data_IF_835815319275
#
_entry.id   IF_835815319275
#
_cell.length_a   1.000
_cell.length_b   1.000
_cell.length_c   1.000
_cell.angle_alpha   90.00
_cell.angle_beta   90.00
_cell.angle_gamma   90.00
#
_symmetry.space_group_name_H-M   'P 1'
#
loop_
_entity.id
_entity.type
_entity.pdbx_description
1 polymer ?
#
# COMPACT_ATOMS: atom_id res chain seq x y z
N UNK A 1 -50.16 -24.45 4.12
CA UNK A 1 -49.41 -23.84 5.66
C UNK A 1 -48.16 -24.33 4.95
N UNK A 2 -47.05 -23.55 4.42
CA UNK A 2 -45.84 -23.60 3.90
C UNK A 2 -44.69 -23.03 5.14
N UNK A 3 -43.85 -24.26 5.36
CA UNK A 3 -43.34 -23.67 7.16
C UNK A 3 -42.44 -22.79 6.16
N UNK A 4 -42.33 -21.80 7.23
CA UNK A 4 -41.36 -20.43 7.54
C UNK A 4 -39.87 -21.32 7.35
N UNK A 5 -38.57 -21.19 6.69
CA UNK A 5 -37.59 -20.80 6.11
C UNK A 5 -37.09 -19.55 6.85
N UNK A 6 -36.43 -19.72 8.08
CA UNK A 6 -36.23 -18.56 8.62
C UNK A 6 -34.97 -17.59 7.83
N UNK A 7 -35.07 -16.37 7.89
CA UNK A 7 -34.25 -15.59 7.01
C UNK A 7 -32.78 -15.56 7.63
N UNK A 8 -32.47 -16.21 8.04
CA UNK A 8 -30.90 -16.84 8.46
C UNK A 8 -30.63 -17.68 7.84
N UNK A 9 -31.28 -18.70 7.53
CA UNK A 9 -30.81 -19.65 7.07
C UNK A 9 -30.89 -19.12 5.35
N UNK A 10 -30.90 -18.35 5.17
CA UNK A 10 -30.59 -17.79 3.42
C UNK A 10 -29.44 -16.81 4.02
N UNK A 11 -29.15 -16.15 4.84
CA UNK A 11 -27.83 -15.68 5.44
C UNK A 11 -26.79 -16.25 4.72
N UNK A 12 -27.05 -17.27 5.98
CA UNK A 12 -25.68 -18.30 5.38
C UNK A 12 -25.39 -19.06 4.09
N UNK A 13 -26.21 -19.40 3.32
CA UNK A 13 -26.26 -19.64 1.47
C UNK A 13 -26.09 -18.39 0.96
N UNK A 14 -26.43 -17.12 1.32
CA UNK A 14 -26.29 -16.25 0.59
C UNK A 14 -24.31 -15.34 0.68
N UNK A 15 -23.87 -16.13 2.07
CA UNK A 15 -22.49 -15.67 2.23
C UNK A 15 -21.62 -16.70 1.76
N UNK A 16 -22.20 -18.32 1.42
CA UNK A 16 -21.49 -19.18 0.99
C UNK A 16 -21.47 -18.95 -0.85
N UNK A 17 -22.78 -18.52 -1.31
CA UNK A 17 -22.61 -18.16 -2.91
C UNK A 17 -21.74 -17.11 -2.68
N UNK A 18 -22.18 -15.47 -2.06
CA UNK A 18 -21.05 -14.34 -2.36
C UNK A 18 -19.56 -15.00 -2.39
N UNK A 19 -19.22 -16.09 -1.64
CA UNK A 19 -18.04 -16.32 -1.52
C UNK A 19 -17.38 -16.87 -2.77
N UNK A 20 -18.26 -18.31 -2.82
CA UNK A 20 -18.05 -18.92 -4.33
C UNK A 20 -18.23 -18.21 -5.77
N UNK A 21 -18.78 -17.02 -5.81
CA UNK A 21 -19.12 -16.28 -6.86
C UNK A 21 -18.60 -14.74 -7.02
N UNK A 22 -17.60 -14.65 -6.13
CA UNK A 22 -16.23 -13.69 -5.61
C UNK A 22 -17.52 -12.38 -5.42
N UNK A 23 -18.70 -12.20 -5.57
CA UNK A 23 -19.77 -11.35 -5.17
C UNK A 23 -19.68 -9.99 -4.10
N UNK A 24 -19.12 -9.05 -4.02
CA UNK A 24 -18.68 -8.20 -2.94
C UNK A 24 -19.78 -7.61 -2.74
N UNK A 25 -20.95 -7.44 -3.82
CA UNK A 25 -22.25 -6.52 -3.48
C UNK A 25 -23.16 -8.10 -2.37
N UNK A 26 -23.17 -9.29 -3.06
CA UNK A 26 -24.13 -9.81 -2.44
C UNK A 26 -23.15 -10.51 -0.75
N UNK A 27 -21.90 -10.13 -0.66
CA UNK A 27 -21.30 -10.36 1.01
C UNK A 27 -21.52 -8.95 1.76
N UNK A 28 -21.47 -7.65 0.67
CA UNK A 28 -21.51 -6.14 1.31
C UNK A 28 -23.40 -6.46 1.91
N UNK A 29 -24.28 -6.94 1.36
CA UNK A 29 -25.61 -7.04 1.69
C UNK A 29 -25.72 -8.04 2.70
N UNK A 30 -25.18 -9.24 2.85
CA UNK A 30 -25.26 -10.35 3.72
C UNK A 30 -24.26 -9.39 5.38
N UNK A 31 -23.42 -8.53 5.38
CA UNK A 31 -22.92 -8.02 6.22
C UNK A 31 -23.94 -6.97 6.79
N UNK A 32 -24.44 -5.94 5.75
CA UNK A 32 -25.31 -5.24 6.09
C UNK A 32 -26.79 -5.85 6.89
N UNK A 33 -27.63 -6.86 6.50
CA UNK A 33 -28.34 -7.47 7.13
C UNK A 33 -27.87 -7.74 8.59
N UNK A 34 -26.79 -8.96 8.63
CA UNK A 34 -25.99 -8.98 9.97
C UNK A 34 -25.49 -8.07 10.95
N UNK A 35 -25.73 -6.56 10.78
CA UNK A 35 -25.22 -5.15 11.15
C UNK A 35 -26.60 -5.18 12.00
N UNK A 36 -27.65 -4.70 11.18
CA UNK A 36 -28.81 -3.77 11.25
C UNK A 36 -30.23 -5.41 11.69
N UNK A 37 -30.39 -5.98 11.17
CA UNK A 37 -31.29 -6.47 10.95
C UNK A 37 -31.32 -8.04 11.70
N UNK A 38 -30.27 -8.59 12.13
CA UNK A 38 -30.21 -9.74 12.14
C UNK A 38 -30.37 -10.14 13.87
N UNK A 39 -31.38 -10.90 14.06
CA UNK A 39 -31.19 -11.67 15.52
C UNK A 39 -30.01 -12.51 16.22
N UNK A 40 -29.31 -12.91 14.95
CA UNK A 40 -27.85 -14.04 14.96
C UNK A 40 -27.09 -13.30 16.19
N UNK A 41 -26.84 -14.14 17.53
CA UNK A 41 -26.13 -13.61 18.32
C UNK A 41 -25.15 -13.04 17.16
N UNK A 42 -24.09 -12.41 18.73
CA UNK A 42 -22.34 -12.37 18.24
C UNK A 42 -21.54 -13.35 17.96
N UNK A 43 -21.45 -14.28 18.96
CA UNK A 43 -21.23 -15.51 19.13
C UNK A 43 -20.93 -16.20 17.73
N UNK A 44 -22.24 -16.45 17.16
CA UNK A 44 -22.95 -17.30 15.81
C UNK A 44 -22.17 -16.84 14.68
N UNK A 45 -22.47 -15.29 14.81
CA UNK A 45 -21.68 -14.33 13.08
C UNK A 45 -19.99 -14.56 13.70
N UNK A 46 -19.82 -14.65 14.45
CA UNK A 46 -17.95 -15.16 14.61
C UNK A 46 -17.75 -16.49 13.58
N UNK A 47 -18.45 -17.62 14.18
CA UNK A 47 -18.49 -19.03 13.92
C UNK A 47 -18.70 -18.76 12.35
N UNK A 48 -19.85 -17.79 11.82
CA UNK A 48 -20.01 -17.80 10.81
C UNK A 48 -19.37 -17.52 10.11
N UNK A 49 -18.22 -16.21 10.11
CA UNK A 49 -17.55 -15.20 9.52
C UNK A 49 -15.76 -16.48 9.08
N UNK A 50 -15.89 -17.55 10.29
CA UNK A 50 -14.85 -18.39 10.57
C UNK A 50 -14.91 -19.56 9.36
N UNK A 51 -16.00 -19.92 9.53
CA UNK A 51 -16.63 -21.53 8.56
C UNK A 51 -16.48 -20.68 6.70
N UNK A 52 -16.72 -19.29 6.92
CA UNK A 52 -16.70 -18.79 5.64
C UNK A 52 -15.59 -18.43 4.85
N UNK A 53 -14.78 -18.23 6.10
CA UNK A 53 -13.26 -17.42 5.81
C UNK A 53 -13.38 -15.82 5.45
N UNK A 54 -14.87 -15.53 5.64
CA UNK A 54 -14.87 -14.08 5.53
C UNK A 54 -14.43 -12.83 6.95
N UNK A 55 -12.81 -12.21 6.19
CA UNK A 55 -12.08 -11.39 6.72
C UNK A 55 -13.24 -10.16 7.03
N UNK A 56 -13.72 -9.41 6.35
CA UNK A 56 -14.70 -8.41 6.31
C UNK A 56 -15.86 -8.90 8.16
N UNK A 57 -16.43 -9.71 7.63
CA UNK A 57 -17.38 -10.25 8.78
C UNK A 57 -16.65 -10.49 10.10
N UNK A 58 -15.68 -11.34 9.89
CA UNK A 58 -14.65 -11.42 11.05
C UNK A 58 -14.24 -9.92 11.78
N UNK A 59 -14.22 -8.95 11.03
CA UNK A 59 -13.22 -7.83 11.69
C UNK A 59 -14.82 -6.84 12.11
N UNK A 60 -15.95 -6.69 11.39
CA UNK A 60 -16.90 -6.35 12.05
C UNK A 60 -17.77 -7.11 13.02
N UNK A 61 -17.69 -8.43 13.10
CA UNK A 61 -18.00 -8.98 14.53
C UNK A 61 -17.04 -8.27 15.66
N UNK A 62 -15.88 -8.82 15.77
CA UNK A 62 -14.67 -7.99 16.54
C UNK A 62 -14.55 -6.89 16.92
N UNK A 63 -15.35 -5.68 15.94
CA UNK A 63 -15.24 -4.51 16.08
C UNK A 63 -16.16 -4.13 16.93
N UNK A 64 -17.39 -5.15 17.06
CA UNK A 64 -18.72 -4.55 17.97
C UNK A 64 -18.24 -5.27 19.54
N UNK A 65 -17.36 -6.27 19.89
CA UNK A 65 -17.11 -6.39 21.28
C UNK A 65 -16.53 -5.65 21.90
N UNK A 66 -16.83 -5.18 22.75
CA UNK A 66 -16.78 -4.08 23.75
C UNK A 66 -15.62 -4.42 24.83
N UNK A 67 -15.25 -5.01 25.75
CA UNK A 67 -15.19 -5.55 26.75
C UNK A 67 -14.48 -6.97 26.69
N UNK A 68 -13.02 -7.26 27.39
CA UNK A 68 -12.43 -8.92 27.51
C UNK A 68 -13.58 -9.56 28.05
N UNK A 69 -14.71 -9.48 28.94
CA UNK A 69 -15.52 -10.13 29.02
C UNK A 69 -16.24 -10.58 27.66
N UNK A 70 -16.82 -10.05 26.67
CA UNK A 70 -17.46 -10.17 25.75
C UNK A 70 -16.77 -11.06 24.85
N UNK A 71 -15.30 -10.16 24.66
CA UNK A 71 -14.12 -11.32 23.95
C UNK A 71 -14.42 -12.69 24.10
N UNK A 72 -14.39 -12.68 25.59
CA UNK A 72 -14.48 -14.19 26.25
C UNK A 72 -15.47 -15.46 25.91
N UNK A 73 -16.18 -14.37 26.01
CA UNK A 73 -17.75 -15.48 25.35
C UNK A 73 -18.01 -15.25 23.98
N UNK A 74 -17.67 -14.50 23.09
CA UNK A 74 -17.62 -15.06 21.70
C UNK A 74 -16.77 -15.80 20.87
N UNK A 75 -15.70 -15.52 21.59
CA UNK A 75 -14.08 -16.21 21.02
C UNK A 75 -14.12 -18.17 21.34
N UNK A 76 -14.35 -18.31 20.25
CA UNK A 76 -13.90 -20.00 21.14
C UNK A 76 -12.59 -20.62 21.91
N UNK A 77 -12.99 -20.91 22.59
CA UNK A 77 -11.01 -21.08 23.71
C UNK A 77 -9.95 -22.20 22.99
N UNK A 78 -10.18 -22.54 21.76
CA UNK A 78 -9.27 -23.20 21.23
C UNK A 78 -9.53 -22.47 20.24
N UNK A 79 -8.42 -21.86 19.90
CA UNK A 79 -7.69 -21.32 19.26
C UNK A 79 -7.04 -22.05 18.33
N UNK A 80 -6.46 -22.87 18.17
CA UNK A 80 -5.76 -23.93 17.38
C UNK A 80 -6.59 -24.21 16.01
N UNK A 81 -7.69 -24.10 16.22
CA UNK A 81 -8.24 -24.21 14.76
C UNK A 81 -8.58 -23.37 13.92
N UNK A 82 -8.49 -22.29 14.66
CA UNK A 82 -8.73 -21.07 13.66
C UNK A 82 -7.68 -20.51 12.18
N UNK A 83 -8.05 -20.06 11.37
CA UNK A 83 -7.14 -19.57 10.47
C UNK A 83 -6.36 -18.39 11.31
N UNK A 84 -5.19 -18.04 10.18
CA UNK A 84 -4.04 -17.29 10.87
C UNK A 84 -4.91 -15.44 10.77
N UNK A 85 -5.65 -15.75 9.71
CA UNK A 85 -6.25 -14.47 9.56
C UNK A 85 -6.63 -14.13 10.63
N UNK A 86 -8.04 -14.78 11.36
CA UNK A 86 -8.51 -14.78 12.50
C UNK A 86 -8.14 -14.61 13.27
N UNK A 87 -6.79 -15.36 13.89
CA UNK A 87 -6.03 -14.97 15.07
C UNK A 87 -5.66 -14.20 14.76
N UNK A 88 -4.82 -13.33 14.17
CA UNK A 88 -4.23 -11.86 14.31
C UNK A 88 -5.53 -11.14 14.63
N UNK A 89 -7.08 -11.09 13.81
CA UNK A 89 -7.66 -9.96 14.26
C UNK A 89 -8.13 -9.87 15.49
N UNK A 90 -8.67 -11.08 16.12
CA UNK A 90 -8.82 -11.66 17.62
C UNK A 90 -7.75 -11.27 18.49
N UNK A 91 -6.87 -11.56 17.88
CA UNK A 91 -5.22 -10.84 18.93
C UNK A 91 -5.06 -9.06 18.80
N UNK A 92 -5.50 -8.74 17.74
CA UNK A 92 -5.63 -7.09 17.27
C UNK A 92 -6.47 -6.40 18.69
N UNK A 93 -7.79 -7.13 18.10
CA UNK A 93 -8.74 -6.62 19.15
C UNK A 93 -8.63 -6.65 21.07
N UNK A 94 -8.01 -8.41 21.16
CA UNK A 94 -7.73 -8.27 22.02
C UNK A 94 -6.16 -7.35 23.02
N UNK A 95 -5.67 -7.03 22.31
CA UNK A 95 -4.35 -5.94 22.81
C UNK A 95 -5.61 -4.48 23.00
N UNK A 96 -6.04 -4.29 22.10
CA UNK A 96 -7.15 -2.89 21.99
C UNK A 96 -8.12 -2.86 23.05
N UNK A 97 -8.92 -3.70 23.73
CA UNK A 97 -9.55 -4.36 25.08
C UNK A 97 -8.90 -4.36 26.00
N UNK A 98 -7.94 -4.53 25.95
CA UNK A 98 -6.74 -4.44 27.48
C UNK A 98 -6.17 -2.93 27.65
N UNK A 99 -6.35 -1.92 26.39
CA UNK A 99 -6.47 -0.62 26.35
C UNK A 99 -4.28 -0.62 26.32
N UNK A 100 -3.63 -1.71 25.76
CA UNK A 100 -2.86 -2.15 24.99
C UNK A 100 -2.91 -1.23 23.32
N UNK A 101 -2.72 -0.05 23.69
CA UNK A 101 -3.59 0.38 22.28
C UNK A 101 -1.87 0.55 21.72
N UNK A 102 -1.82 0.25 20.38
CA UNK A 102 -0.96 0.23 19.62
C UNK A 102 -0.72 1.96 19.81
N UNK A 103 0.95 2.24 20.21
CA UNK A 103 1.09 3.36 20.56
C UNK A 103 0.86 3.88 19.44
N UNK A 104 0.41 5.42 19.03
CA UNK A 104 0.34 5.91 18.19
C UNK A 104 1.40 6.45 17.87
N UNK A 105 1.23 5.92 16.19
CA UNK A 105 2.68 5.66 15.12
C UNK A 105 3.24 7.00 15.64
N UNK A 106 4.47 6.83 15.96
CA UNK A 106 5.48 8.47 16.14
C UNK A 106 5.23 8.74 15.42
N UNK A 107 5.42 10.50 15.80
CA UNK A 107 5.45 11.17 14.43
C UNK A 107 6.66 11.20 13.52
N UNK A 108 6.05 10.93 12.32
CA UNK A 108 6.54 10.79 11.19
C UNK A 108 8.44 11.26 11.38
N UNK A 109 8.77 10.43 11.45
CA UNK A 109 10.31 11.01 11.44
C UNK A 109 10.54 11.52 10.29
N UNK A 110 10.62 13.35 10.77
CA UNK A 110 11.40 14.30 10.01
C UNK A 110 12.48 14.00 9.20
N UNK A 111 13.28 13.00 9.91
CA UNK A 111 14.43 12.25 8.98
C UNK A 111 14.40 11.33 7.98
N UNK A 112 14.70 11.75 6.74
CA UNK A 112 14.49 10.48 5.41
C UNK A 112 14.79 9.41 5.74
N UNK A 113 15.48 9.17 6.53
CA UNK A 113 16.74 8.25 6.72
C UNK A 113 15.52 7.06 7.32
N UNK A 114 14.78 7.62 8.38
CA UNK A 114 13.65 6.36 9.27
C UNK A 114 12.58 6.16 8.36
N UNK A 115 11.93 7.29 7.51
CA UNK A 115 11.43 6.97 6.69
C UNK A 115 11.51 6.04 5.13
N UNK A 116 12.47 6.00 4.74
CA UNK A 116 13.64 5.42 3.91
C UNK A 116 13.41 3.74 4.69
N UNK A 117 13.88 3.69 5.42
CA UNK A 117 14.29 2.39 6.49
C UNK A 117 12.71 1.56 6.93
N UNK A 118 11.79 2.72 7.36
CA UNK A 118 10.56 1.97 7.44
C UNK A 118 9.44 1.36 5.97
N UNK A 119 10.14 2.24 4.86
CA UNK A 119 9.79 1.43 3.70
C UNK A 119 10.42 0.00 3.27
N UNK A 120 11.44 0.10 3.81
CA UNK A 120 12.75 -1.14 3.50
C UNK A 120 11.95 -2.39 4.28
N UNK A 121 11.94 -2.04 5.54
CA UNK A 121 11.13 -2.85 6.69
C UNK A 121 10.04 -3.30 6.42
N UNK A 122 8.87 -2.93 5.94
CA UNK A 122 7.34 -2.96 5.49
C UNK A 122 7.57 -3.91 4.01
N UNK A 123 8.62 -3.42 3.12
CA UNK A 123 8.95 -4.68 2.18
C UNK A 123 9.47 -6.12 2.37
N UNK A 124 10.38 -5.91 3.25
CA UNK A 124 10.99 -7.29 3.61
C UNK A 124 9.80 -8.08 4.78
N UNK A 125 9.20 -7.27 5.61
CA UNK A 125 8.34 -7.86 6.01
C UNK A 125 7.16 -8.95 4.93
N UNK A 126 6.80 -7.99 3.75
CA UNK A 126 5.82 -8.94 3.09
C UNK A 126 6.49 -9.56 1.75
N UNK A 127 7.99 -9.89 2.45
CA UNK A 127 8.93 -11.15 1.38
C UNK A 127 8.65 -12.08 2.37
N UNK A 128 8.67 -11.95 3.87
CA UNK A 128 8.74 -13.22 4.89
C UNK A 128 7.44 -13.37 5.12
N UNK A 129 6.47 -13.22 4.40
CA UNK A 129 4.98 -13.71 5.03
C UNK A 129 4.69 -14.34 3.61
N UNK A 130 5.55 -14.99 3.01
CA UNK A 130 5.59 -16.39 2.12
C UNK A 130 4.26 -16.28 0.95
N UNK A 131 3.97 -15.60 -0.20
CA UNK A 131 3.95 -16.55 -1.28
C UNK A 131 2.26 -16.38 -1.52
N UNK A 132 1.15 -15.88 -1.40
CA UNK A 132 0.47 -15.38 -1.73
C UNK A 132 -0.07 -13.55 -2.83
N UNK A 133 0.59 -13.14 -2.08
CA UNK A 133 0.75 -11.55 -3.35
C UNK A 133 2.09 -10.92 -3.45
N UNK A 134 2.58 -11.62 -4.40
CA UNK A 134 3.51 -11.08 -5.30
C UNK A 134 3.50 -10.05 -5.87
N UNK A 135 2.14 -9.94 -6.42
CA UNK A 135 1.57 -8.54 -6.69
C UNK A 135 2.04 -7.30 -5.84
N UNK A 136 1.32 -7.45 -4.64
CA UNK A 136 1.69 -6.24 -3.55
C UNK A 136 3.32 -5.96 -3.38
N UNK A 137 3.97 -6.79 -3.19
CA UNK A 137 5.61 -6.86 -2.96
C UNK A 137 5.83 -6.21 -4.31
N UNK A 138 5.88 -6.69 -5.53
CA UNK A 138 6.37 -5.38 -6.46
C UNK A 138 5.69 -4.69 -6.61
N UNK A 139 4.50 -3.91 -6.22
CA UNK A 139 3.99 -2.68 -6.22
C UNK A 139 4.68 -1.79 -5.13
N UNK A 140 5.19 -2.40 -3.56
CA UNK A 140 5.76 -1.96 -2.44
C UNK A 140 7.29 -1.64 -3.45
N UNK A 141 7.76 -2.41 -3.53
CA UNK A 141 9.41 -2.14 -5.40
C UNK A 141 8.76 -1.33 -5.81
N UNK A 142 8.16 -0.90 -6.47
CA UNK A 142 7.73 -0.01 -7.44
C UNK A 142 7.75 1.25 -6.85
N UNK A 143 6.74 1.12 -5.82
CA UNK A 143 6.51 2.69 -5.36
C UNK A 143 7.93 3.38 -3.91
N UNK A 144 9.10 2.26 -3.88
CA UNK A 144 9.75 2.67 -3.05
C UNK A 144 10.92 3.15 -4.20
N UNK A 145 10.93 2.27 -4.81
CA UNK A 145 11.69 3.07 -6.15
C UNK A 145 11.78 4.26 -6.85
N UNK A 146 9.81 4.61 -6.90
CA UNK A 146 9.19 5.81 -7.26
C UNK A 146 9.56 6.99 -6.36
N UNK A 147 9.40 6.29 -5.08
CA UNK A 147 9.78 7.39 -3.87
C UNK A 147 11.47 7.87 -3.67
N UNK A 148 12.38 7.31 -4.05
CA UNK A 148 14.06 7.16 -4.54
C UNK A 148 14.10 8.12 -5.81
N UNK A 149 13.60 7.63 -6.47
CA UNK A 149 13.66 8.64 -7.67
C UNK A 149 13.71 9.98 -7.54
N UNK A 150 12.42 10.19 -7.39
CA UNK A 150 11.55 11.37 -7.16
C UNK A 150 12.26 12.26 -5.90
N UNK A 151 12.53 11.79 -4.42
CA UNK A 151 13.63 12.65 -3.77
C UNK A 151 14.72 12.97 -4.32
N UNK A 152 15.54 12.08 -5.03
CA UNK A 152 16.27 12.48 -5.66
C UNK A 152 16.76 13.64 -6.65
N UNK A 153 15.39 13.64 -7.33
CA UNK A 153 15.33 14.42 -8.48
C UNK A 153 14.51 16.01 -7.86
N UNK A 154 13.80 15.81 -6.77
CA UNK A 154 13.94 17.25 -6.07
C UNK A 154 14.71 17.75 -5.49
N UNK A 155 16.23 17.18 -4.93
CA UNK A 155 16.86 17.47 -4.40
C UNK A 155 18.09 18.25 -5.13
N UNK A 156 18.40 17.72 -6.53
CA UNK A 156 19.05 17.58 -7.54
C UNK A 156 19.00 19.12 -8.47
N UNK A 157 17.79 18.36 -8.88
CA UNK A 157 16.93 19.33 -9.95
C UNK A 157 16.00 20.07 -9.69
N UNK A 158 14.89 20.20 -8.73
CA UNK A 158 13.73 21.05 -8.70
C UNK A 158 13.41 20.95 -7.42
N UNK A 159 14.47 21.84 -6.77
CA UNK A 159 14.12 21.76 -4.90
C UNK A 159 12.85 23.00 -4.77
N UNK A 160 13.00 23.51 -5.88
CA UNK A 160 11.65 24.77 -5.46
C UNK A 160 9.96 24.17 -5.58
N UNK A 161 10.29 23.15 -6.26
CA UNK A 161 8.44 22.26 -5.79
C UNK A 161 8.78 21.64 -4.10
N UNK A 162 9.39 21.50 -3.91
CA UNK A 162 9.86 21.33 -2.57
C UNK A 162 8.87 22.05 -1.50
N UNK A 163 8.72 23.14 -1.24
CA UNK A 163 7.65 23.75 -0.19
C UNK A 163 6.45 23.80 -1.00
N UNK A 164 5.93 23.46 -2.21
CA UNK A 164 4.65 22.93 -3.19
C UNK A 164 3.74 21.95 -2.44
N UNK A 165 5.16 21.17 -2.68
CA UNK A 165 4.51 19.91 -2.11
C UNK A 165 4.21 19.29 -0.60
N UNK A 166 5.18 20.07 0.13
CA UNK A 166 5.03 20.00 1.60
C UNK A 166 3.48 20.50 2.47
N UNK A 167 3.03 21.96 1.29
CA UNK A 167 2.05 22.39 1.66
C UNK A 167 0.77 22.38 1.22
N UNK A 168 1.14 21.75 -0.14
CA UNK A 168 -0.45 20.36 -0.77
C UNK A 168 -1.49 19.94 0.38
N UNK A 169 -2.63 20.35 0.77
CA UNK A 169 -3.64 19.90 2.18
C UNK A 169 -3.97 18.24 1.86
N UNK A 170 -3.78 17.76 0.05
CA UNK A 170 -3.78 16.37 0.12
C UNK A 170 -3.11 15.49 0.63
N UNK A 171 -1.95 16.03 0.78
CA UNK A 171 -0.68 15.13 1.27
C UNK A 171 -0.77 15.06 2.46
N UNK A 172 -1.47 16.26 3.03
CA UNK A 172 -1.49 15.96 4.82
C UNK A 172 -2.03 14.94 4.73
N UNK A 173 -3.71 15.17 4.14
CA UNK A 173 -4.98 14.18 4.01
C UNK A 173 -4.59 12.44 4.09
N UNK A 174 -3.41 12.29 2.41
CA UNK A 174 -3.32 11.02 2.77
C UNK A 174 -1.89 10.69 3.26
N UNK A 175 -0.86 11.58 4.21
CA UNK A 175 -0.09 11.12 5.18
C UNK A 175 -0.96 10.26 6.91
N UNK A 176 -2.22 10.92 6.37
CA UNK A 176 -2.61 11.13 8.05
C UNK A 176 -3.77 9.43 7.78
N UNK A 177 -4.35 9.20 6.61
CA UNK A 177 -4.61 7.88 5.73
C UNK A 177 -3.92 6.67 6.25
N UNK A 178 -2.97 6.81 5.20
CA UNK A 178 -1.37 6.15 5.53
C UNK A 178 -1.25 5.58 6.86
N UNK A 179 -1.52 6.38 7.87
CA UNK A 179 -0.89 6.31 9.30
C UNK A 179 -2.26 5.79 9.71
N UNK A 180 -3.05 5.72 9.50
CA UNK A 180 -4.71 5.11 9.25
C UNK A 180 -4.71 3.45 8.93
N UNK A 181 -4.10 3.45 7.74
CA UNK A 181 -4.31 1.99 7.13
C UNK A 181 -3.71 0.87 7.87
N UNK A 182 -3.96 0.06 8.17
CA UNK A 182 -3.50 -1.33 8.30
C UNK A 182 -2.99 -2.39 7.58
N UNK A 183 -3.68 -2.80 5.94
CA UNK A 183 -2.94 -3.69 5.24
C UNK A 183 -2.49 -2.85 4.27
N UNK A 184 -1.10 -3.91 4.05
CA UNK A 184 0.03 -3.87 2.95
C UNK A 184 -0.49 -3.10 1.51
N UNK A 185 -1.94 -3.63 1.06
CA UNK A 185 -2.06 -3.19 0.05
C UNK A 185 -2.88 -1.75 -0.28
N UNK A 186 -3.41 -1.75 0.95
CA UNK A 186 -4.10 -0.21 1.15
C UNK A 186 -2.57 0.98 1.48
N UNK A 187 -2.01 0.30 1.94
CA UNK A 187 -1.13 1.51 2.17
C UNK A 187 -0.34 1.64 0.83
N UNK A 188 -0.35 0.91 -0.10
CA UNK A 188 0.08 0.76 -1.32
C UNK A 188 -0.36 2.00 -2.32
N UNK A 189 -1.67 2.10 -2.01
CA UNK A 189 -2.94 2.61 -2.77
C UNK A 189 -2.71 3.95 -2.34
N UNK A 190 -3.01 4.08 -1.17
CA UNK A 190 -2.11 5.72 -0.48
C UNK A 190 -0.88 6.06 -0.57
N UNK A 191 -0.07 5.64 -0.74
CA UNK A 191 1.48 6.03 -1.13
C UNK A 191 1.27 6.49 -2.61
N UNK A 192 1.41 5.17 -3.25
CA UNK A 192 0.60 5.80 -5.27
C UNK A 192 -0.03 7.07 -5.58
N UNK A 193 -1.38 7.31 -4.73
CA UNK A 193 -1.84 8.73 -4.19
C UNK A 193 -0.86 9.77 -3.84
N UNK A 194 0.34 9.43 -3.03
CA UNK A 194 1.20 10.30 -2.42
C UNK A 194 1.88 10.90 -3.28
N UNK A 195 2.60 10.23 -4.30
CA UNK A 195 3.16 10.36 -5.67
C UNK A 195 2.23 10.80 -6.83
N UNK A 196 1.32 10.29 -6.79
CA UNK A 196 0.06 11.18 -8.03
C UNK A 196 0.55 12.75 -7.58
N UNK A 197 0.03 13.01 -6.26
CA UNK A 197 0.29 14.55 -5.70
C UNK A 197 1.44 14.99 -6.13
N UNK A 198 2.89 14.02 -5.57
CA UNK A 198 3.87 14.88 -5.66
C UNK A 198 4.57 15.36 -6.97
N UNK A 199 3.81 14.50 -8.26
CA UNK A 199 3.94 14.46 -9.84
C UNK A 199 3.36 15.59 -10.28
N UNK A 200 1.70 16.09 -9.48
CA UNK A 200 0.96 17.01 -10.43
C UNK A 200 1.30 18.10 -9.91
N UNK A 201 2.02 18.49 -8.42
CA UNK A 201 3.25 19.48 -8.12
C UNK A 201 4.59 19.73 -8.84
N UNK A 202 5.33 18.78 -9.07
CA UNK A 202 6.42 18.55 -9.56
C UNK A 202 5.87 18.91 -11.44
N UNK A 203 5.45 18.56 -12.22
CA UNK A 203 4.30 18.90 -13.46
C UNK A 203 4.04 20.71 -13.36
N UNK A 204 3.52 20.70 -12.37
CA UNK A 204 2.71 22.14 -12.56
C UNK A 204 4.34 23.38 -11.81
N UNK A 205 5.19 23.13 -11.41
CA UNK A 205 6.25 24.13 -11.11
C UNK A 205 7.22 23.72 -12.43
N UNK A 206 7.15 22.54 -13.10
CA UNK A 206 8.06 23.15 -13.93
C UNK A 206 7.11 23.58 -15.63
N UNK A 207 5.61 23.35 -15.66
CA UNK A 207 4.98 24.84 -16.11
C UNK A 207 5.11 25.94 -16.02
N UNK A 208 5.20 26.25 -14.61
CA UNK A 208 5.29 27.86 -13.97
C UNK A 208 6.47 28.07 -14.56
N UNK A 209 7.58 27.03 -14.23
CA UNK A 209 8.82 27.96 -14.97
C UNK A 209 9.21 28.34 -16.33
N UNK A 210 8.05 27.47 -17.33
CA UNK A 210 8.54 27.63 -18.64
C UNK A 210 8.78 26.46 -19.13
N UNK A 211 8.70 25.52 -18.80
CA UNK A 211 9.77 24.08 -19.54
C UNK A 211 8.69 23.67 -20.02
N UNK A 212 9.13 23.18 -21.52
CA UNK A 212 8.75 22.55 -22.73
C UNK A 212 7.42 21.09 -22.23
N UNK A 213 6.90 20.89 -23.03
CA UNK A 213 6.47 19.45 -23.19
C UNK A 213 7.44 18.52 -23.52
N UNK A 214 8.78 18.57 -24.24
CA UNK A 214 9.93 17.79 -24.14
C UNK A 214 10.82 17.55 -23.06
N UNK A 215 10.51 18.32 -21.80
CA UNK A 215 11.07 18.33 -20.72
C UNK A 215 10.65 16.90 -19.86
N UNK A 216 11.77 15.68 -20.21
CA UNK A 216 11.58 14.56 -19.58
C UNK A 216 10.51 14.40 -18.46
N UNK A 217 10.46 15.34 -17.83
CA UNK A 217 9.46 14.99 -16.32
C UNK A 217 8.33 15.25 -17.27
N UNK A 218 8.07 16.34 -17.57
CA UNK A 218 6.68 16.55 -18.44
C UNK A 218 6.25 15.48 -19.49
N UNK A 219 6.94 14.86 -20.51
CA UNK A 219 7.10 13.58 -21.31
C UNK A 219 6.66 12.19 -20.53
N UNK A 220 7.33 11.64 -19.55
CA UNK A 220 6.85 10.77 -18.76
C UNK A 220 5.83 10.92 -17.81
N UNK A 221 5.37 12.07 -17.23
CA UNK A 221 4.36 12.04 -16.40
C UNK A 221 3.24 11.50 -16.57
N UNK A 222 2.72 11.59 -17.76
CA UNK A 222 1.66 10.53 -17.81
C UNK A 222 1.57 8.93 -17.84
N UNK A 223 2.75 8.55 -18.02
CA UNK A 223 3.16 7.05 -18.02
C UNK A 223 3.03 6.89 -16.26
N UNK A 224 3.63 7.41 -15.50
CA UNK A 224 4.09 7.30 -14.16
C UNK A 224 2.80 8.04 -13.75
N UNK A 225 1.65 8.49 -14.26
CA UNK A 225 0.55 8.63 -13.70
C UNK A 225 -0.15 7.25 -14.15
N UNK A 226 -0.82 6.85 -15.02
CA UNK A 226 -0.64 5.68 -14.87
C UNK A 226 -0.57 4.31 -14.76
N UNK A 227 0.81 4.06 -14.46
CA UNK A 227 1.22 3.36 -13.68
C UNK A 227 0.85 2.97 -12.16
N UNK A 228 1.17 4.93 -11.48
CA UNK A 228 0.53 4.83 -10.58
C UNK A 228 -0.83 4.07 -10.11
N UNK A 229 -2.07 5.18 -10.89
CA UNK A 229 -3.39 4.40 -11.32
C UNK A 229 -3.39 3.48 -11.11
N UNK A 230 -2.80 2.37 -11.61
CA UNK A 230 -2.84 0.82 -11.83
C UNK A 230 -2.61 0.31 -10.97
N UNK A 231 -1.70 0.59 -9.99
CA UNK A 231 -1.12 -0.26 -8.62
C UNK A 231 -2.40 1.06 -7.49
N UNK A 232 -3.15 1.93 -7.57
CA UNK A 232 -4.15 2.49 -6.99
C UNK A 232 -5.38 1.45 -6.74
N UNK A 233 -5.84 0.83 -7.96
CA UNK A 233 -6.92 0.91 -8.43
C UNK A 233 -6.84 -1.04 -8.41
N UNK A 234 -5.74 -1.31 -8.26
CA UNK A 234 -5.17 -2.81 -7.47
C UNK A 234 -5.11 -3.18 -6.59
N UNK A 235 -4.81 -2.03 -5.34
CA UNK A 235 -4.36 -2.22 -4.13
C UNK A 235 -5.61 -1.61 -2.96
N UNK A 236 -6.46 -0.99 -3.79
CA UNK A 236 -8.27 0.14 -2.92
C UNK A 236 -8.96 -1.16 -2.81
N UNK A 237 -9.12 -1.38 -1.82
CA UNK A 237 -10.64 -2.43 -1.57
C UNK A 237 -11.80 -0.72 -2.03
N UNK A 238 -12.87 -1.47 -2.13
CA UNK A 238 -14.37 -0.84 -2.47
C UNK A 238 -14.32 0.18 -0.95
N UNK A 239 -13.55 1.45 -1.18
CA UNK A 239 -13.74 2.63 -0.40
C UNK A 239 -14.69 3.73 -1.74
N UNK A 240 -15.65 3.95 -1.07
CA UNK A 240 -16.53 4.96 -2.23
C UNK A 240 -16.23 6.56 -2.08
N UNK A 241 -15.38 6.78 -1.33
CA UNK A 241 -14.55 7.89 -1.38
C UNK A 241 -13.83 8.85 -2.23
N UNK A 242 -14.07 9.92 -3.16
CA UNK A 242 -13.00 10.33 -4.22
C UNK A 242 -11.94 10.37 -3.60
N UNK A 243 -10.67 9.62 -4.24
CA UNK A 243 -9.40 9.53 -4.19
C UNK A 243 -9.21 11.19 -4.24
N UNK A 244 -8.06 11.36 -3.06
CA UNK A 244 -7.65 12.87 -3.06
C UNK A 244 -7.02 13.21 -4.54
N UNK A 245 -6.30 12.13 -4.74
CA UNK A 245 -5.19 12.32 -5.73
C UNK A 245 -6.02 13.11 -7.14
N UNK A 246 -7.50 12.27 -7.48
CA UNK A 246 -8.21 13.42 -8.23
C UNK A 246 -8.61 14.71 -8.41
N UNK A 247 -8.51 14.98 -6.79
CA UNK A 247 -8.88 16.42 -6.92
C UNK A 247 -8.12 17.27 -7.26
N UNK A 248 -8.57 18.39 -7.94
CA UNK A 248 -7.85 19.81 -8.58
C UNK A 248 -9.04 19.92 -9.41
N UNK A 249 -8.07 21.09 -9.60
CA UNK A 249 -8.71 22.24 -11.00
C UNK A 249 -7.98 22.49 -11.95
N UNK A 250 -6.45 22.28 -12.04
CA UNK A 250 -5.12 22.92 -12.29
C UNK A 250 -5.40 21.83 -13.94
N UNK A 251 -4.29 22.22 -14.75
CA UNK A 251 -3.65 21.90 -16.54
C UNK A 251 -3.56 20.36 -16.13
N UNK A 252 -2.91 19.86 -14.86
CA UNK A 252 -2.33 18.34 -14.79
C UNK A 252 -3.25 17.59 -14.42
N UNK A 253 -4.42 18.13 -13.68
CA UNK A 253 -5.18 17.84 -12.96
C UNK A 253 -6.42 17.04 -13.88
N UNK A 254 -6.20 17.86 -15.04
CA UNK A 254 -7.28 17.45 -16.52
C UNK A 254 -6.16 16.50 -17.05
N UNK A 255 -4.83 16.23 -17.07
CA UNK A 255 -4.71 15.46 -17.76
C UNK A 255 -4.29 13.89 -17.25
N UNK A 256 -4.26 14.08 -15.84
CA UNK A 256 -4.64 13.10 -14.45
C UNK A 256 -5.66 12.27 -15.32
N UNK A 257 -7.14 13.04 -14.89
CA UNK A 257 -8.42 12.42 -15.10
C UNK A 257 -8.26 11.92 -16.76
N UNK A 258 -7.63 12.30 -17.63
CA UNK A 258 -7.74 11.52 -19.33
C UNK A 258 -6.78 10.50 -19.25
N UNK A 259 -5.68 10.60 -18.39
CA UNK A 259 -4.64 9.46 -18.31
C UNK A 259 -5.71 8.13 -17.38
N UNK A 260 -6.52 8.17 -16.36
CA UNK A 260 -7.19 7.32 -15.93
C UNK A 260 -8.42 6.85 -16.58
N UNK A 261 -8.62 7.97 -17.56
CA UNK A 261 -9.98 7.03 -18.09
C UNK A 261 -9.18 6.21 -19.59
N UNK A 262 -7.90 6.46 -19.54
CA UNK A 262 -7.49 5.65 -21.02
C UNK A 262 -6.72 4.06 -20.56
N UNK A 263 -6.90 4.27 -19.00
CA UNK A 263 -6.47 3.08 -18.18
C UNK A 263 -7.56 2.42 -17.81
N UNK A 264 -8.58 2.87 -17.41
CA UNK A 264 -9.72 2.71 -16.96
C UNK A 264 -10.42 1.10 -18.20
N UNK A 265 -9.92 1.81 -19.43
CA UNK A 265 -11.03 1.16 -20.59
C UNK A 265 -9.80 0.16 -21.16
N UNK A 266 -8.58 0.17 -20.42
CA UNK A 266 -7.50 -0.74 -20.88
C UNK A 266 -7.93 -2.14 -20.23
N UNK A 267 -8.08 -1.74 -19.03
CA UNK A 267 -7.72 -2.65 -17.83
C UNK A 267 -8.87 -4.15 -18.36
N UNK A 268 -10.11 -3.68 -18.24
CA UNK A 268 -10.66 -5.01 -19.01
C UNK A 268 -10.16 -6.27 -20.03
N UNK A 269 -8.98 -5.26 -21.04
CA UNK A 269 -8.79 -6.14 -22.05
C UNK A 269 -7.17 -7.30 -22.33
N UNK A 270 -6.74 -6.81 -20.96
CA UNK A 270 -5.27 -7.53 -20.48
C UNK A 270 -5.25 -8.55 -19.73
N UNK A 271 -5.52 -10.24 -20.79
CA UNK A 271 -5.10 -11.50 -19.94
C UNK A 271 -3.91 -11.79 -19.57
N UNK A 272 -3.50 -12.05 -18.56
CA UNK A 272 -2.13 -12.17 -18.13
C UNK A 272 -1.30 -13.19 -19.27
N UNK A 273 -0.55 -12.21 -20.13
CA UNK A 273 0.54 -12.96 -21.15
C UNK A 273 1.52 -13.45 -20.23
N UNK A 274 1.60 -14.53 -19.45
CA UNK A 274 2.46 -15.63 -19.40
C UNK A 274 3.08 -16.11 -20.21
N UNK A 275 4.29 -15.40 -20.73
CA UNK A 275 5.37 -15.75 -21.60
C UNK A 275 6.84 -16.59 -21.21
N UNK A 276 6.80 -16.55 -19.90
CA UNK A 276 8.09 -17.36 -19.28
C UNK A 276 7.81 -18.41 -17.94
N UNK A 277 8.79 -18.90 -17.81
CA UNK A 277 8.99 -19.61 -16.52
C UNK A 277 9.03 -19.26 -15.09
N UNK A 278 8.91 -17.53 -15.05
CA UNK A 278 8.86 -16.87 -13.65
C UNK A 278 7.96 -15.98 -13.28
N UNK A 279 7.04 -16.20 -12.26
CA UNK A 279 6.38 -15.12 -11.92
C UNK A 279 6.50 -13.90 -12.42
N UNK A 280 5.78 -12.97 -13.01
CA UNK A 280 5.35 -11.45 -13.38
C UNK A 280 6.49 -10.47 -12.37
N UNK A 281 5.72 -10.94 -11.07
CA UNK A 281 5.89 -9.96 -10.44
C UNK A 281 7.39 -9.66 -10.05
N UNK A 282 8.09 -11.30 -10.16
CA UNK A 282 9.74 -11.50 -9.48
C UNK A 282 10.39 -10.47 -10.42
N UNK A 283 9.27 -10.26 -12.07
CA UNK A 283 10.38 -9.88 -13.22
C UNK A 283 10.21 -7.66 -12.82
N UNK A 284 9.22 -7.88 -12.47
CA UNK A 284 8.85 -6.61 -12.17
C UNK A 284 9.37 -5.89 -10.46
N UNK A 285 9.65 -6.64 -9.71
CA UNK A 285 10.82 -6.16 -8.51
C UNK A 285 12.07 -6.00 -9.73
N UNK A 286 12.65 -7.31 -10.10
CA UNK A 286 14.28 -6.62 -11.20
C UNK A 286 14.14 -5.71 -11.86
N UNK A 287 12.81 -5.28 -12.63
CA UNK A 287 12.88 -3.68 -13.18
C UNK A 287 12.84 -2.94 -12.80
N UNK A 288 11.95 -2.96 -11.20
CA UNK A 288 12.53 -1.86 -10.71
C UNK A 288 13.84 -1.84 -9.90
N UNK A 289 14.79 -2.58 -9.76
CA UNK A 289 15.81 -2.67 -9.41
C UNK A 289 16.93 -2.17 -10.74
N UNK A 290 16.52 -2.50 -11.67
CA UNK A 290 17.19 -1.77 -12.99
C UNK A 290 17.26 -0.67 -13.06
N UNK A 291 15.99 0.00 -12.95
CA UNK A 291 15.65 1.56 -13.03
C UNK A 291 16.28 2.33 -11.73
N UNK A 292 16.88 2.01 -10.99
CA UNK A 292 17.47 2.58 -10.22
C UNK A 292 19.27 2.77 -10.24
N UNK A 293 19.63 2.10 -11.21
CA UNK A 293 21.11 1.89 -11.24
C UNK A 293 21.35 3.25 -12.10
N UNK A 294 20.88 4.34 -12.91
CA UNK A 294 21.28 5.10 -13.46
C UNK A 294 20.94 6.70 -12.56
N UNK A 295 21.10 6.30 -11.33
CA UNK A 295 20.46 7.01 -10.36
C UNK A 295 21.74 6.74 -9.19
N UNK A 296 22.60 5.57 -9.10
CA UNK A 296 23.57 5.31 -8.31
C UNK A 296 24.62 6.07 -8.53
N UNK A 297 24.44 7.57 -8.04
CA UNK A 297 25.94 7.94 -8.27
C UNK A 297 26.82 7.74 -8.03
N UNK A 298 27.89 7.45 -8.47
CA UNK A 298 29.38 7.48 -8.61
C UNK A 298 29.24 6.42 -7.21
N UNK A 299 29.86 5.25 -7.87
CA UNK A 299 30.69 4.23 -7.15
C UNK A 299 32.16 5.04 -6.54
N UNK A 300 32.49 5.97 -5.77
CA UNK A 300 32.87 6.29 -5.04
C UNK A 300 33.16 4.83 -4.15
N UNK A 301 34.05 4.68 -4.16
CA UNK A 301 34.98 3.07 -2.79
C UNK A 301 34.46 3.12 -1.79
N UNK A 302 34.03 4.56 -1.40
CA UNK A 302 33.41 4.98 0.14
C UNK A 302 31.98 4.71 0.16
N UNK A 303 30.92 4.32 -1.56
CA UNK A 303 29.92 4.94 -1.07
C UNK A 303 28.99 3.17 0.12
N UNK A 304 29.29 2.36 -0.19
CA UNK A 304 29.30 0.99 0.31
C UNK A 304 29.59 0.98 2.21
N UNK A 305 30.90 1.74 2.48
CA UNK A 305 31.20 1.92 3.12
C UNK A 305 30.52 2.87 4.34
N UNK A 306 29.14 3.54 4.19
CA UNK A 306 28.92 4.44 4.51
C UNK A 306 26.88 3.84 4.83
N UNK A 307 26.53 2.79 4.40
CA UNK A 307 25.49 2.17 4.63
C UNK A 307 25.89 1.42 6.17
N UNK A 308 24.82 1.60 7.21
CA UNK A 308 24.81 1.16 8.39
C UNK A 308 24.64 -0.83 8.44
N UNK A 309 25.79 -1.01 9.24
CA UNK A 309 26.03 -2.42 9.01
C UNK A 309 24.86 -3.45 10.09
N UNK A 310 24.08 -2.53 10.82
CA UNK A 310 22.89 -2.72 11.47
C UNK A 310 21.58 -2.49 10.72
N UNK A 311 21.53 -2.53 9.45
CA UNK A 311 20.44 -2.83 8.79
C UNK A 311 20.21 -4.14 8.97
N UNK A 312 18.26 -4.61 8.88
CA UNK A 312 17.80 -5.72 8.19
C UNK A 312 18.11 -6.67 7.20
N UNK A 313 18.83 -7.24 7.32
CA UNK A 313 18.53 -8.01 5.62
C UNK A 313 18.16 -8.92 5.56
N UNK A 314 18.10 -9.52 3.96
CA UNK A 314 16.83 -10.10 3.21
C UNK A 314 17.23 -11.84 4.16
N UNK A 315 15.94 -11.97 5.14
CA UNK A 315 16.12 -13.53 5.42
C UNK A 315 16.17 -14.57 4.36
N UNK A 316 16.82 -15.79 4.87
CA UNK A 316 17.24 -16.64 3.84
C UNK A 316 15.98 -17.44 3.37
N UNK A 317 14.99 -17.23 4.09
CA UNK A 317 13.61 -18.29 4.03
C UNK A 317 12.45 -17.27 2.83
N UNK A 318 13.40 -16.18 2.66
CA UNK A 318 12.83 -15.47 1.64
C UNK A 318 13.91 -14.67 0.47
N UNK A 319 14.50 -15.18 0.10
CA UNK A 319 15.92 -14.88 -0.43
C UNK A 319 15.31 -15.27 -2.09
N UNK A 320 14.89 -14.16 -2.62
CA UNK A 320 14.99 -14.50 -4.22
C UNK A 320 16.00 -13.61 -4.95
N UNK A 321 16.83 -13.64 -5.89
CA UNK A 321 17.70 -12.98 -6.30
C UNK A 321 17.01 -11.32 -6.66
N UNK A 322 15.77 -11.30 -7.33
CA UNK A 322 15.25 -10.06 -7.50
C UNK A 322 15.21 -9.37 -6.43
N UNK A 323 14.58 -9.51 -4.85
CA UNK A 323 14.51 -9.27 -3.64
C UNK A 323 16.15 -8.10 -3.31
N UNK A 324 16.92 -9.54 -2.97
CA UNK A 324 17.96 -9.17 -2.68
C UNK A 324 19.14 -8.33 -3.64
N UNK A 325 18.52 -8.54 -4.38
CA UNK A 325 18.85 -7.09 -5.38
C UNK A 325 18.47 -5.43 -5.68
N UNK A 326 17.08 -5.71 -5.30
CA UNK A 326 16.50 -4.80 -4.93
C UNK A 326 16.66 -4.01 -3.94
N UNK A 327 16.85 -4.55 -2.64
CA UNK A 327 17.11 -3.76 -1.44
C UNK A 327 18.55 -3.36 -1.47
N UNK A 328 19.98 -4.24 -2.04
CA UNK A 328 21.13 -3.61 -1.95
C UNK A 328 21.25 -2.45 -2.69
N UNK A 329 20.59 -2.31 -4.10
CA UNK A 329 20.54 -1.03 -5.18
C UNK A 329 19.49 0.01 -4.45
N UNK A 330 18.62 -0.28 -3.50
CA UNK A 330 17.96 0.62 -3.04
C UNK A 330 18.56 1.04 -2.10
N UNK A 331 19.14 0.65 -1.03
CA UNK A 331 19.81 1.36 -0.27
C UNK A 331 21.00 2.19 -0.92
N UNK A 332 22.10 1.41 -1.35
CA UNK A 332 23.18 2.25 -2.17
C UNK A 332 22.48 3.42 -3.08
N UNK A 333 21.67 2.96 -3.14
CA UNK A 333 20.72 4.66 -4.04
C UNK A 333 20.77 5.42 -3.08
N UNK A 334 19.92 5.08 -2.15
CA UNK A 334 20.00 6.42 -0.40
C UNK A 334 20.30 6.77 -0.09
N UNK A 335 21.52 5.87 0.45
CA UNK A 335 22.75 6.49 1.19
C UNK A 335 23.47 7.15 0.61
N UNK A 336 24.22 6.86 -1.11
CA UNK A 336 24.41 7.73 -1.99
C UNK A 336 24.06 8.78 -1.88
N UNK A 337 22.56 9.21 -1.82
CA UNK A 337 22.34 10.69 -1.99
C UNK A 337 22.37 11.44 -1.34
N UNK A 338 22.41 11.23 0.19
CA UNK A 338 22.54 11.35 1.41
C UNK A 338 23.76 12.03 1.58
N UNK A 339 24.88 11.23 1.50
CA UNK A 339 26.17 11.30 1.35
C UNK A 339 26.69 12.30 0.59
N UNK A 340 25.81 12.52 -0.62
CA UNK A 340 26.45 13.88 -1.36
C UNK A 340 25.40 15.06 -1.26
N UNK A 341 24.85 15.00 -0.53
CA UNK A 341 23.64 16.42 0.15
C UNK A 341 24.48 16.76 1.56
N UNK A 342 24.75 15.64 2.17
CA UNK A 342 25.67 16.09 3.07
C UNK A 342 27.03 17.06 2.65
N UNK A 343 27.74 16.37 1.68
CA UNK A 343 28.95 17.06 0.86
C UNK A 343 28.79 18.19 0.46
N UNK A 344 28.25 18.59 -0.57
CA UNK A 344 27.50 19.68 -1.43
C UNK A 344 27.12 20.70 0.00
N UNK A 345 26.48 20.59 1.24
CA UNK A 345 25.97 21.14 2.32
C UNK A 345 27.54 21.70 2.88
N UNK A 346 28.58 20.89 2.94
CA UNK A 346 30.02 21.15 3.59
C UNK A 346 30.69 22.50 2.70
N UNK A 347 30.29 22.44 1.25
CA UNK A 347 31.28 22.98 0.31
C UNK A 347 30.49 24.97 0.07
N UNK A 348 29.46 24.49 0.43
CA UNK A 348 28.50 25.97 0.47
C UNK A 348 28.46 27.28 1.66
N UNK A 349 29.41 26.29 2.74
CA UNK A 349 29.81 26.55 3.99
C UNK A 349 30.63 27.81 3.89
#
# INVERSE_FOLDING_TARGET
MLTGGTENENVENALALASYLGSTKLDKHCMSHLAQKSNIPLKEQFQLAENHNSENLMIQVCSIIKDAYELDEVVPKDLDSFCNTTKNIVLQRSFELLGIRKPPMPPQPEDPRLVFEDMMNELLDQAELTNHHGKILADQAALLKDHLVLEEYLDRSLPQARPRIREDPRIHELIEELRNTHSPAERNAVRAQIMVVKLKNIYTTLTEMGEGPDHPWRYTTPYNFGALYEIIVRNQRDHPNPQPSVRGNLPVDGKYREVIEIVKNRLPAEAPLYTGTEPIWVTNISRAADALIPWQTGRTQNGSERIPNELREVSETSRFQGIVRFVKIARETFFGSLARIEEQKKHSR
#
